data_IF_392760290310
#
_entry.id   IF_392760290310
#
_cell.length_a   1.000
_cell.length_b   1.000
_cell.length_c   1.000
_cell.angle_alpha   90.00
_cell.angle_beta   90.00
_cell.angle_gamma   90.00
#
_symmetry.space_group_name_H-M   'P 1'
#
loop_
_entity.id
_entity.type
_entity.pdbx_description
1 polymer ?
#
# COMPACT_ATOMS: atom_id res chain seq x y z
N UNK A 1 -7.16 0.65 -6.92
CA UNK A 1 -6.85 1.65 -5.60
C UNK A 1 -7.98 1.86 -4.55
N UNK A 2 -9.38 2.03 -5.14
CA UNK A 2 -9.88 2.36 -4.12
C UNK A 2 -10.44 1.20 -3.25
N UNK A 3 -10.20 0.33 -3.76
CA UNK A 3 -10.29 -1.37 -3.05
C UNK A 3 -9.21 -1.37 -1.64
N UNK A 4 -8.19 -1.20 -2.43
CA UNK A 4 -7.03 -1.46 -1.37
C UNK A 4 -6.99 -0.16 -0.50
N UNK A 5 -7.32 1.12 -0.40
CA UNK A 5 -7.43 2.16 0.58
C UNK A 5 -8.36 2.07 1.11
N UNK A 6 -9.68 1.42 1.13
CA UNK A 6 -11.02 0.85 2.01
C UNK A 6 -10.81 -0.48 2.74
N UNK A 7 -9.79 -1.26 1.79
CA UNK A 7 -9.50 -2.47 2.97
C UNK A 7 -7.81 -1.83 3.96
N UNK A 8 -7.45 -0.95 3.71
CA UNK A 8 -6.52 -0.25 5.00
C UNK A 8 -7.06 0.67 5.75
N UNK A 9 -7.93 1.39 5.39
CA UNK A 9 -8.96 1.68 6.23
C UNK A 9 -9.40 0.82 7.04
N UNK A 10 -10.24 -0.13 6.77
CA UNK A 10 -10.77 -0.77 7.94
C UNK A 10 -9.56 -1.73 8.67
N UNK A 11 -8.60 -1.71 8.48
CA UNK A 11 -7.15 -2.38 9.25
C UNK A 11 -6.79 -1.69 10.13
N UNK A 12 -6.38 -0.11 10.04
CA UNK A 12 -6.00 1.04 10.72
C UNK A 12 -7.36 1.87 11.91
N UNK A 13 -8.56 1.31 11.20
CA UNK A 13 -10.01 1.77 11.81
C UNK A 13 -10.33 0.54 13.14
N UNK A 14 -9.91 -0.52 13.01
CA UNK A 14 -10.15 -1.74 13.71
C UNK A 14 -9.07 -1.68 14.90
N UNK A 15 -7.92 -1.34 14.39
CA UNK A 15 -7.03 -1.01 15.55
C UNK A 15 -7.26 0.24 16.47
N UNK A 16 -8.04 1.09 15.73
CA UNK A 16 -7.58 2.36 16.70
C UNK A 16 -9.02 1.99 16.97
N UNK A 17 -10.36 1.41 16.56
CA UNK A 17 -11.43 0.98 18.01
C UNK A 17 -10.82 0.05 19.24
N UNK A 18 -9.67 -0.50 19.23
CA UNK A 18 -9.26 -1.52 20.04
C UNK A 18 -8.80 -0.22 21.27
N UNK A 19 -7.97 0.73 21.00
CA UNK A 19 -8.01 1.77 21.34
C UNK A 19 -8.81 1.97 22.65
N UNK A 20 -10.07 2.69 22.18
CA UNK A 20 -11.09 3.18 22.60
C UNK A 20 -11.74 1.95 23.58
N UNK A 21 -11.22 0.41 23.17
CA UNK A 21 -12.17 -0.09 24.04
C UNK A 21 -12.29 -0.52 25.72
N UNK A 22 -11.64 -0.01 26.38
CA UNK A 22 -11.29 0.20 27.50
C UNK A 22 -12.04 0.95 28.04
N UNK A 23 -12.37 2.32 27.66
CA UNK A 23 -13.58 3.59 27.51
C UNK A 23 -14.62 3.09 27.30
N UNK A 24 -14.74 2.61 26.24
CA UNK A 24 -16.36 1.95 25.67
C UNK A 24 -17.17 1.16 26.70
N UNK A 25 -16.20 0.46 27.11
CA UNK A 25 -16.80 -0.95 27.84
C UNK A 25 -17.26 -0.25 29.64
N UNK A 26 -16.40 1.11 29.95
CA UNK A 26 -16.58 1.60 31.41
C UNK A 26 -17.89 2.67 30.78
N UNK A 27 -18.64 3.20 29.71
CA UNK A 27 -19.61 3.77 29.08
C UNK A 27 -20.67 3.12 28.80
N UNK A 28 -20.46 1.30 28.60
CA UNK A 28 -21.75 0.81 28.50
C UNK A 28 -21.87 0.99 26.66
N UNK A 29 -20.82 1.05 25.82
CA UNK A 29 -21.04 0.93 24.51
C UNK A 29 -20.94 -0.36 23.48
N UNK A 30 -21.51 -0.80 22.86
CA UNK A 30 -20.88 -1.51 22.28
C UNK A 30 -20.10 -1.55 20.87
N UNK A 31 -18.51 -1.15 20.75
CA UNK A 31 -17.84 -1.25 19.76
C UNK A 31 -17.32 -2.48 18.71
N UNK A 32 -16.99 -1.74 17.42
CA UNK A 32 -16.64 -3.15 16.37
C UNK A 32 -15.38 -4.14 17.30
N UNK A 33 -14.88 -3.09 18.27
CA UNK A 33 -13.94 -3.86 18.97
C UNK A 33 -14.50 -5.07 19.60
N UNK A 34 -15.48 -4.54 20.70
CA UNK A 34 -15.84 -5.68 21.38
C UNK A 34 -16.83 -6.92 20.34
N UNK A 35 -17.09 -6.58 19.43
CA UNK A 35 -17.78 -7.57 18.63
C UNK A 35 -16.79 -8.17 17.51
N UNK A 36 -15.45 -8.18 17.76
CA UNK A 36 -14.57 -8.65 16.11
C UNK A 36 -13.72 -9.83 17.65
N UNK A 37 -13.64 -9.21 19.29
CA UNK A 37 -12.73 -9.83 19.96
C UNK A 37 -11.49 -10.71 19.72
N UNK A 38 -11.24 -11.71 19.58
CA UNK A 38 -10.23 -12.19 19.98
C UNK A 38 -9.50 -12.65 18.40
N UNK A 39 -10.65 -12.47 17.39
CA UNK A 39 -10.65 -12.90 16.11
C UNK A 39 -10.33 -11.68 15.61
N UNK A 40 -10.03 -10.37 15.94
CA UNK A 40 -9.48 -9.36 15.20
C UNK A 40 -8.31 -9.37 14.58
N UNK A 41 -7.70 -10.50 14.84
CA UNK A 41 -6.01 -10.56 14.13
C UNK A 41 -6.50 -11.48 12.52
N UNK A 42 -7.41 -11.96 12.97
CA UNK A 42 -7.55 -13.00 11.82
C UNK A 42 -8.36 -11.92 10.44
N UNK A 43 -9.44 -11.37 10.89
CA UNK A 43 -9.95 -10.42 10.02
C UNK A 43 -8.86 -8.99 9.54
N UNK A 44 -8.26 -8.72 10.42
CA UNK A 44 -7.20 -7.48 10.16
C UNK A 44 -6.49 -8.50 8.99
N UNK A 45 -5.79 -9.76 9.47
CA UNK A 45 -4.79 -10.43 8.12
C UNK A 45 -5.77 -10.39 7.13
N UNK A 46 -7.09 -10.86 6.95
CA UNK A 46 -7.70 -11.17 5.62
C UNK A 46 -7.96 -9.41 4.82
N UNK A 47 -8.48 -8.61 5.78
CA UNK A 47 -8.33 -7.40 4.84
C UNK A 47 -6.74 -6.84 4.71
N UNK A 48 -6.11 -7.03 5.11
CA UNK A 48 -4.47 -6.75 4.91
C UNK A 48 -4.09 -7.25 3.94
N UNK A 49 -4.28 -8.96 3.55
CA UNK A 49 -3.83 -9.37 2.42
C UNK A 49 -4.57 -9.40 1.19
N UNK A 50 -6.23 -8.41 1.45
CA UNK A 50 -6.74 -7.97 0.39
C UNK A 50 -6.23 -6.43 -0.26
N UNK A 51 -5.77 -5.76 0.89
CA UNK A 51 -4.43 -4.55 0.51
C UNK A 51 -3.63 -4.35 -0.34
N UNK A 52 -3.15 -5.76 0.08
CA UNK A 52 -1.77 -6.43 -0.78
C UNK A 52 -2.50 -6.52 -1.91
N UNK A 53 -2.91 -7.42 -2.16
CA UNK A 53 -3.57 -8.44 -3.34
C UNK A 53 -4.16 -7.12 -4.03
N UNK A 54 -4.66 -6.04 -3.92
CA UNK A 54 -5.26 -5.16 -4.62
C UNK A 54 -4.18 -3.75 -5.32
N UNK A 55 -3.21 -3.66 -4.52
CA UNK A 55 -2.00 -2.36 -4.70
C UNK A 55 -1.01 -3.41 -5.75
N UNK A 56 -0.99 -5.03 -5.48
CA UNK A 56 0.06 -5.77 -6.51
C UNK A 56 -0.90 -5.53 -8.52
N UNK A 57 -2.25 -5.95 -8.11
CA UNK A 57 -2.99 -5.48 -9.01
C UNK A 57 -3.19 -4.10 -9.84
N UNK A 58 -3.05 -3.41 -9.34
CA UNK A 58 -2.94 -1.90 -9.51
C UNK A 58 -1.09 -1.85 -9.95
N UNK A 59 -0.47 -2.19 -9.55
CA UNK A 59 0.97 -1.85 -10.25
C UNK A 59 1.36 -2.87 -11.33
N UNK A 60 0.29 -3.91 -11.36
CA UNK A 60 0.58 -4.31 -13.00
C UNK A 60 -0.14 -3.64 -13.75
N UNK A 61 -1.58 -3.89 -13.52
CA UNK A 61 -2.26 -3.03 -14.43
C UNK A 61 -1.94 -1.20 -14.82
N UNK A 62 -0.52 -0.83 -13.85
CA UNK A 62 -0.42 0.35 -14.22
C UNK A 62 1.04 0.33 -14.95
N UNK A 63 1.37 -1.04 -15.20
CA UNK A 63 2.93 -0.92 -15.54
C UNK A 63 4.04 -0.03 -15.19
N UNK A 64 3.96 -0.56 -13.80
CA UNK A 64 4.64 0.27 -12.75
C UNK A 64 6.46 -0.47 -12.70
N UNK A 65 7.35 0.11 -12.12
CA UNK A 65 8.78 -0.27 -12.15
C UNK A 65 9.06 -1.06 -11.28
N UNK A 66 10.28 -1.63 -11.01
CA UNK A 66 10.53 -2.42 -9.83
C UNK A 66 10.69 -1.46 -8.23
N UNK A 67 11.29 0.02 -8.16
CA UNK A 67 10.86 0.53 -7.50
C UNK A 67 9.35 0.28 -6.37
N UNK A 68 8.55 0.51 -7.18
CA UNK A 68 7.22 0.15 -6.83
C UNK A 68 6.91 -1.13 -6.33
N UNK A 69 7.66 -1.76 -6.53
CA UNK A 69 7.64 -3.12 -6.01
C UNK A 69 8.40 -3.53 -4.78
N UNK A 70 9.65 -2.63 -4.83
CA UNK A 70 10.24 -2.88 -3.59
C UNK A 70 9.41 -1.80 -2.23
N UNK A 71 8.68 -0.76 -2.38
CA UNK A 71 8.11 0.00 -1.29
C UNK A 71 6.53 -0.91 -1.52
N UNK A 72 6.39 -2.08 -2.28
CA UNK A 72 4.80 -2.69 -1.55
C UNK A 72 5.68 -3.64 -0.82
N UNK A 73 6.53 -4.34 -1.29
CA UNK A 73 7.45 -4.96 -0.53
C UNK A 73 7.84 -4.55 1.19
N UNK A 74 7.89 -3.37 1.25
CA UNK A 74 8.34 -2.53 2.85
C UNK A 74 6.95 -2.63 3.20
N UNK A 75 5.87 -1.99 2.52
CA UNK A 75 4.36 -1.57 2.68
C UNK A 75 3.73 -3.06 3.41
N UNK A 76 3.79 -4.38 2.84
CA UNK A 76 3.27 -5.95 3.30
C UNK A 76 3.89 -6.11 4.36
N UNK A 77 5.62 -6.15 4.86
CA UNK A 77 6.47 -6.21 5.46
C UNK A 77 6.00 -5.38 6.78
N UNK A 78 5.55 -3.98 6.93
CA UNK A 78 4.91 -3.20 7.89
C UNK A 78 4.12 -3.57 8.53
N UNK A 79 2.74 -4.00 7.10
CA UNK A 79 1.38 -4.55 7.63
C UNK A 79 1.63 -5.73 8.56
N UNK A 80 2.64 -6.77 8.38
CA UNK A 80 2.41 -8.10 8.60
C UNK A 80 2.54 -7.95 10.23
N UNK A 81 3.99 -6.97 10.35
CA UNK A 81 4.66 -6.39 11.65
C UNK A 81 3.14 -5.88 12.60
N UNK A 82 2.67 -5.00 12.48
CA UNK A 82 1.46 -4.37 12.63
C UNK A 82 0.66 -5.28 13.09
N UNK A 83 -0.02 -6.31 12.26
CA UNK A 83 -0.80 -7.14 12.59
C UNK A 83 -0.36 -8.35 13.32
N UNK A 84 1.00 -9.02 13.33
CA UNK A 84 1.42 -9.97 14.11
C UNK A 84 1.65 -9.59 15.54
N UNK A 85 2.13 -8.29 15.79
CA UNK A 85 2.39 -7.72 16.95
C UNK A 85 1.63 -6.99 17.89
N UNK A 86 0.42 -6.31 17.34
CA UNK A 86 -0.64 -5.38 18.16
C UNK A 86 -1.10 -6.18 18.99
N UNK A 87 -0.76 -5.70 20.15
CA UNK A 87 -1.73 -6.25 21.58
C UNK A 87 -2.96 -5.17 21.84
N UNK A 88 -4.10 -6.02 20.95
CA UNK A 88 -5.51 -5.50 21.36
C UNK A 88 -5.68 -5.10 22.23
N UNK A 89 -5.35 -5.59 23.62
CA UNK A 89 -5.99 -5.05 24.84
C UNK A 89 -4.97 -4.14 25.54
N UNK A 90 -3.97 -3.38 24.42
CA UNK A 90 -3.05 -2.18 24.97
C UNK A 90 -3.57 -0.99 24.21
N UNK A 91 -4.15 -0.05 24.65
CA UNK A 91 -4.21 0.81 23.82
C UNK A 91 -3.12 1.65 23.79
N UNK A 92 -2.12 1.73 24.30
CA UNK A 92 -0.71 2.67 23.64
C UNK A 92 -0.08 1.67 22.80
N UNK A 93 0.08 0.47 22.79
CA UNK A 93 0.39 -0.15 21.72
C UNK A 93 -0.64 -0.15 20.14
N UNK A 94 -1.71 0.06 20.62
CA UNK A 94 -2.74 0.34 19.57
C UNK A 94 -2.75 1.61 18.80
N UNK A 95 -2.55 3.05 19.51
CA UNK A 95 -1.81 4.05 19.45
C UNK A 95 -0.44 4.15 18.31
N UNK A 96 0.19 3.37 18.96
CA UNK A 96 1.39 3.59 18.32
C UNK A 96 1.53 2.36 17.30
N UNK A 97 0.77 1.51 16.93
CA UNK A 97 0.76 0.58 15.47
C UNK A 97 -0.21 1.73 14.62
N UNK A 98 -1.27 2.41 15.13
CA UNK A 98 -2.16 3.49 14.11
C UNK A 98 -1.28 4.50 13.92
N UNK A 99 -0.66 5.54 14.63
CA UNK A 99 0.78 6.06 13.93
C UNK A 99 1.60 5.76 13.25
N UNK A 100 2.03 4.60 13.33
CA UNK A 100 2.82 3.98 12.29
C UNK A 100 2.49 3.88 10.60
N UNK A 101 0.83 3.89 10.64
CA UNK A 101 0.50 3.86 9.33
C UNK A 101 0.50 5.37 8.91
N UNK A 102 0.60 6.27 9.20
CA UNK A 102 1.30 7.22 8.14
C UNK A 102 2.48 6.99 7.66
N UNK A 103 3.70 5.98 8.45
CA UNK A 103 5.19 5.98 7.30
C UNK A 103 4.49 5.03 6.44
N UNK A 104 3.48 4.02 6.10
CA UNK A 104 3.07 3.04 5.24
C UNK A 104 2.67 4.23 3.62
N UNK A 105 1.93 5.04 4.01
CA UNK A 105 1.73 6.22 3.44
C UNK A 105 2.71 6.72 2.38
N UNK A 106 3.94 7.29 3.11
CA UNK A 106 4.96 8.08 2.74
C UNK A 106 5.40 6.80 2.09
N UNK A 107 5.85 5.57 2.29
CA UNK A 107 6.60 4.32 1.66
C UNK A 107 6.02 4.49 0.44
N UNK A 108 4.78 3.76 0.27
CA UNK A 108 3.81 3.55 -0.76
C UNK A 108 4.13 4.71 -1.95
N UNK A 109 3.90 6.10 -1.37
CA UNK A 109 3.98 7.43 -1.93
C UNK A 109 5.21 7.53 -2.63
N UNK A 110 6.61 7.89 -2.17
CA UNK A 110 7.61 7.71 -2.68
C UNK A 110 7.73 6.32 -3.77
N UNK A 111 7.66 5.11 -3.49
CA UNK A 111 7.58 4.10 -4.60
C UNK A 111 6.95 4.18 -5.76
N UNK A 112 5.51 4.58 -5.62
CA UNK A 112 4.82 5.78 -6.84
C UNK A 112 5.42 6.45 -7.91
N UNK A 113 5.98 7.67 -7.15
CA UNK A 113 7.12 8.91 -7.36
C UNK A 113 8.04 8.51 -8.32
N UNK A 114 8.81 7.08 -7.37
CA UNK A 114 10.28 7.16 -7.86
C UNK A 114 10.46 5.73 -9.20
N UNK A 115 9.10 5.30 -9.12
CA UNK A 115 8.67 4.41 -10.22
C UNK A 115 8.48 5.01 -11.40
N UNK A 116 7.65 6.31 -11.38
CA UNK A 116 6.58 6.90 -12.28
C UNK A 116 8.10 8.17 -13.08
N UNK A 117 9.19 7.77 -11.84
CA UNK A 117 10.08 9.06 -12.67
C UNK A 117 11.40 7.83 -13.50
N UNK A 118 11.42 7.03 -12.74
CA UNK A 118 12.12 5.64 -13.57
C UNK A 118 11.41 5.62 -14.92
N UNK A 119 10.30 5.22 -15.06
CA UNK A 119 9.48 5.01 -16.10
C UNK A 119 9.47 6.24 -17.70
N UNK A 120 9.69 7.53 -16.74
CA UNK A 120 10.01 8.07 -17.53
C UNK A 120 11.33 8.52 -18.45
N UNK A 121 12.39 7.95 -18.08
CA UNK A 121 14.02 7.58 -18.55
C UNK A 121 13.95 6.69 -19.14
N UNK A 122 12.59 5.61 -19.11
CA UNK A 122 13.05 4.64 -20.42
C UNK A 122 12.35 4.92 -21.69
N UNK A 123 11.48 5.91 -21.85
CA UNK A 123 10.57 6.41 -22.96
C UNK A 123 11.24 7.42 -23.58
N UNK A 124 12.14 8.35 -23.86
CA UNK A 124 12.23 9.17 -24.58
C UNK A 124 13.35 9.19 -25.30
N UNK A 125 14.34 7.82 -25.17
CA UNK A 125 15.53 7.84 -26.17
C UNK A 125 14.97 6.42 -27.79
N UNK A 126 14.34 5.31 -27.35
CA UNK A 126 13.60 4.84 -28.19
C UNK A 126 13.20 5.13 -29.54
N UNK A 127 11.97 6.11 -29.28
CA UNK A 127 11.30 6.68 -30.32
C UNK A 127 12.26 7.67 -31.20
N UNK A 128 13.74 8.29 -30.44
CA UNK A 128 14.52 9.13 -30.93
C UNK A 128 15.84 8.39 -32.10
N UNK A 129 15.76 7.34 -31.69
CA UNK A 129 16.00 6.51 -32.35
C UNK A 129 16.23 6.13 -33.64
N UNK A 130 14.18 5.36 -33.60
CA UNK A 130 13.53 4.82 -34.51
C UNK A 130 13.26 5.92 -35.75
N UNK A 131 13.03 7.52 -35.48
CA UNK A 131 12.74 8.39 -36.24
C UNK A 131 14.00 8.73 -36.65
N UNK A 132 15.04 8.86 -36.62
CA UNK A 132 16.36 8.92 -37.00
C UNK A 132 16.61 7.36 -37.64
N UNK A 133 16.60 6.76 -37.47
CA UNK A 133 17.15 5.66 -38.12
C UNK A 133 16.27 5.44 -39.78
N UNK A 134 14.68 5.31 -39.53
CA UNK A 134 13.75 5.84 -40.30
C UNK A 134 14.10 6.60 -41.67
N UNK A 135 14.23 7.95 -40.62
CA UNK A 135 15.04 8.74 -41.89
C UNK A 135 16.40 9.19 -42.34
N UNK A 136 17.11 7.91 -41.89
CA UNK A 136 18.41 7.63 -42.44
C UNK A 136 18.20 6.45 -43.71
N UNK A 137 17.07 5.77 -43.55
CA UNK A 137 16.71 5.03 -44.56
C UNK A 137 15.84 5.73 -45.62
N UNK A 138 15.11 6.72 -45.68
CA UNK A 138 14.21 7.19 -46.46
C UNK A 138 15.26 8.15 -47.35
N UNK A 139 16.57 8.93 -46.65
CA UNK A 139 17.30 9.19 -47.30
C UNK A 139 18.68 8.54 -48.45
N UNK A 140 18.76 7.10 -47.73
CA UNK A 140 19.32 5.77 -48.57
C UNK A 140 18.95 5.60 -49.81
N UNK A 141 17.52 5.13 -49.39
CA UNK A 141 16.69 4.93 -50.60
C UNK A 141 16.47 5.88 -51.85
N UNK A 142 16.84 7.23 -51.28
CA UNK A 142 15.88 8.06 -52.67
C UNK A 142 17.59 8.59 -53.26
N UNK A 143 18.33 7.94 -52.92
CA UNK A 143 19.99 8.31 -53.58
C UNK A 143 19.99 6.95 -54.84
#
# INVERSE_FOLDING_TARGET
MYAAALQWTLVYDTIYAHQDKADDIMIGVKSTALRLGEDTKKWLSAFGIGTVASLTACGIASDQTWPYYVALAATTAQLGWQIGTVDINNGTDCWDKFKSNSWMGVILFAGIVASTLLKKEETPIESRKTEKDEQIDDVVSSS
#
